data_IF_147724299878
#
_entry.id   IF_147724299878
#
_cell.length_a   1.000
_cell.length_b   1.000
_cell.length_c   1.000
_cell.angle_alpha   90.00
_cell.angle_beta   90.00
_cell.angle_gamma   90.00
#
_symmetry.space_group_name_H-M   'P 1'
#
loop_
_entity.id
_entity.type
_entity.pdbx_description
1 polymer ?
#
# COMPACT_ATOMS: atom_id res chain seq x y z
N UNK A 1 -14.90 6.57 7.55
CA UNK A 1 -14.22 5.97 6.69
C UNK A 1 -14.40 4.29 6.55
N UNK A 2 -14.43 4.18 5.90
CA UNK A 2 -14.31 2.37 5.36
C UNK A 2 -13.69 1.33 6.69
N UNK A 3 -13.82 0.63 6.72
CA UNK A 3 -13.09 -0.51 7.82
C UNK A 3 -12.55 -0.84 6.74
N UNK A 4 -11.17 -1.24 7.36
CA UNK A 4 -10.01 -1.96 6.94
C UNK A 4 -10.34 -3.90 6.79
N UNK A 5 -10.04 -4.18 5.99
CA UNK A 5 -9.74 -5.54 5.78
C UNK A 5 -8.57 -5.75 6.63
N UNK A 6 -8.60 -7.26 7.58
CA UNK A 6 -7.15 -7.77 7.53
C UNK A 6 -5.87 -7.61 6.89
N UNK A 7 -6.27 -7.73 5.68
CA UNK A 7 -4.99 -7.77 4.37
C UNK A 7 -4.49 -5.98 4.26
N UNK A 8 -5.57 -5.49 4.23
CA UNK A 8 -5.57 -3.85 4.36
C UNK A 8 -4.58 -3.54 5.15
N UNK A 9 -5.43 -3.99 6.58
CA UNK A 9 -4.46 -3.23 7.67
C UNK A 9 -3.03 -3.20 7.94
N UNK A 10 -2.43 -4.91 7.28
CA UNK A 10 -1.26 -5.73 6.76
C UNK A 10 -0.62 -4.22 6.02
N UNK A 11 -1.14 -3.84 5.00
CA UNK A 11 -0.63 -2.84 3.86
C UNK A 11 -0.58 -1.72 4.81
N UNK A 12 -1.46 -1.12 5.56
CA UNK A 12 -1.25 0.26 6.49
C UNK A 12 -0.07 0.22 6.78
N UNK A 13 -0.20 -0.92 7.87
CA UNK A 13 1.32 -0.94 8.81
C UNK A 13 2.99 -0.85 8.38
N UNK A 14 2.51 -1.33 6.99
CA UNK A 14 3.96 -1.13 6.21
C UNK A 14 4.30 0.13 5.85
N UNK A 15 3.05 0.84 5.66
CA UNK A 15 3.10 2.07 5.10
C UNK A 15 3.70 2.96 6.69
N UNK A 16 2.95 3.00 7.70
CA UNK A 16 2.98 3.21 9.09
C UNK A 16 4.92 2.81 9.03
N UNK A 17 5.21 2.14 9.29
CA UNK A 17 6.36 2.15 9.69
C UNK A 17 7.35 2.39 9.01
N UNK A 18 7.57 2.12 7.60
CA UNK A 18 8.39 2.52 6.44
C UNK A 18 8.57 4.17 6.00
N UNK A 19 6.62 4.36 5.74
CA UNK A 19 7.02 5.65 4.96
C UNK A 19 6.07 5.79 3.98
N UNK A 20 6.48 6.39 2.69
CA UNK A 20 6.32 6.14 1.31
C UNK A 20 6.87 4.89 0.80
N UNK A 21 6.11 4.17 -0.03
CA UNK A 21 6.54 3.08 -0.68
C UNK A 21 6.21 2.93 -2.07
N UNK A 22 6.53 2.51 -2.77
CA UNK A 22 6.39 2.38 -3.90
C UNK A 22 6.41 0.60 -4.08
N UNK A 23 4.72 -0.06 -4.92
CA UNK A 23 4.46 -1.36 -5.07
C UNK A 23 5.71 -2.43 -4.82
N UNK A 24 6.40 -2.32 -5.68
CA UNK A 24 7.85 -3.42 -5.86
C UNK A 24 8.09 -3.52 -4.71
N UNK A 25 8.49 -2.25 -3.47
CA UNK A 25 8.77 -2.40 -2.56
C UNK A 25 8.09 -2.98 -1.68
N UNK A 26 6.89 -3.04 -1.66
CA UNK A 26 5.56 -3.88 -0.60
C UNK A 26 5.65 -5.04 -1.21
N UNK A 27 6.01 -5.56 -2.34
CA UNK A 27 6.00 -7.01 -2.80
C UNK A 27 7.61 -7.79 -1.55
N UNK A 28 8.42 -6.94 -1.78
CA UNK A 28 9.71 -6.92 -1.50
C UNK A 28 9.76 -7.66 0.50
N UNK A 29 8.92 -6.74 0.81
CA UNK A 29 8.42 -7.03 2.17
C UNK A 29 7.26 -7.82 2.87
N UNK A 30 6.73 -8.23 1.76
CA UNK A 30 5.92 -9.03 2.17
C UNK A 30 6.18 -10.44 2.51
N UNK A 31 6.04 -11.73 3.22
CA UNK A 31 6.14 -12.60 3.79
C UNK A 31 5.73 -13.86 2.68
N UNK A 32 6.37 -14.57 2.29
CA UNK A 32 6.46 -15.93 2.07
C UNK A 32 5.00 -16.31 2.11
N UNK A 33 4.20 -17.52 1.16
CA UNK A 33 4.50 -17.12 -0.21
C UNK A 33 3.63 -15.20 -0.71
N UNK A 34 4.87 -14.90 -1.79
CA UNK A 34 4.84 -13.51 -1.85
C UNK A 34 3.36 -13.27 -2.97
N UNK A 35 2.59 -12.12 -2.48
CA UNK A 35 1.35 -12.08 -3.47
C UNK A 35 2.03 -11.40 -5.13
N UNK A 36 1.34 -11.50 -6.01
CA UNK A 36 1.78 -10.96 -7.10
C UNK A 36 1.54 -9.20 -7.62
N UNK A 37 2.58 -8.78 -8.28
CA UNK A 37 2.37 -7.42 -8.06
C UNK A 37 1.32 -6.94 -8.37
N UNK A 38 0.60 -7.30 -9.74
CA UNK A 38 -0.80 -6.97 -9.98
C UNK A 38 -1.91 -7.09 -8.51
N UNK A 39 -1.91 -7.62 -7.74
CA UNK A 39 -2.68 -8.24 -6.32
C UNK A 39 -2.25 -7.05 -5.76
N UNK A 40 -0.87 -6.73 -5.26
CA UNK A 40 -1.00 -5.85 -3.95
C UNK A 40 -1.19 -4.14 -4.74
N UNK A 41 -0.71 -4.11 -5.73
CA UNK A 41 -0.95 -2.73 -6.79
C UNK A 41 -2.71 -2.57 -6.55
N UNK A 42 -3.70 -3.89 -7.13
CA UNK A 42 -4.99 -3.37 -7.04
C UNK A 42 -5.28 -3.29 -5.33
N UNK A 43 -4.92 -3.81 -4.60
CA UNK A 43 -4.94 -3.42 -3.12
C UNK A 43 -5.08 -2.16 -2.65
N UNK A 44 -3.72 -1.57 -3.19
CA UNK A 44 -3.09 -0.27 -2.61
C UNK A 44 -4.27 1.03 -3.36
N UNK A 45 -4.55 0.45 -4.46
CA UNK A 45 -5.68 1.62 -5.26
C UNK A 45 -6.99 1.45 -4.50
N UNK A 46 -7.42 0.37 -3.75
CA UNK A 46 -8.71 0.25 -3.18
C UNK A 46 -8.25 1.14 -1.91
N UNK A 47 -7.14 1.15 -1.25
CA UNK A 47 -6.67 1.65 0.04
C UNK A 47 -6.80 3.40 -0.67
N UNK A 48 -6.22 3.64 -1.45
CA UNK A 48 -6.50 5.15 -2.33
C UNK A 48 -7.78 5.46 -1.89
N UNK A 49 -8.83 4.69 -2.99
CA UNK A 49 -10.28 5.01 -2.96
C UNK A 49 -10.77 5.05 -1.78
N UNK A 50 -10.37 4.85 -0.59
CA UNK A 50 -11.13 4.53 0.43
C UNK A 50 -10.39 6.40 1.49
N UNK A 51 -9.59 6.64 0.88
CA UNK A 51 -9.28 7.36 1.16
C UNK A 51 -8.25 7.63 2.59
N UNK A 52 -7.23 5.69 2.50
CA UNK A 52 -6.17 5.77 3.41
C UNK A 52 -4.44 6.14 2.74
N UNK A 53 -4.25 6.03 1.79
CA UNK A 53 -3.22 6.26 0.84
C UNK A 53 -3.46 7.50 0.03
N UNK A 54 -2.26 8.13 -0.25
CA UNK A 54 -2.55 8.97 -1.52
C UNK A 54 -1.12 8.57 -2.52
N UNK A 55 -1.03 9.30 -3.83
CA UNK A 55 0.06 8.64 -4.58
C UNK A 55 1.12 9.65 -5.19
N UNK A 56 2.54 9.44 -5.39
CA UNK A 56 3.02 10.93 -6.18
C UNK A 56 3.70 9.91 -7.26
N UNK A 57 3.58 10.71 -8.54
CA UNK A 57 4.28 10.08 -9.80
C UNK A 57 5.71 10.26 -9.81
N UNK A 58 6.19 8.89 -10.15
CA UNK A 58 7.98 9.43 -10.64
C UNK A 58 8.10 8.52 -11.88
N UNK A 59 8.39 9.24 -12.78
CA UNK A 59 8.28 8.87 -14.25
C UNK A 59 7.50 7.13 -14.32
N UNK A 60 7.36 6.14 -14.89
CA UNK A 60 6.41 5.36 -15.02
C UNK A 60 6.05 5.38 -13.63
N UNK A 61 6.24 5.19 -12.23
CA UNK A 61 5.58 4.35 -11.56
C UNK A 61 5.45 5.17 -10.41
N UNK A 62 4.70 4.91 -9.24
CA UNK A 62 3.95 5.47 -8.67
C UNK A 62 4.60 5.14 -6.89
N UNK A 63 4.75 6.38 -6.47
CA UNK A 63 4.99 5.69 -4.91
C UNK A 63 3.95 6.23 -4.04
N UNK A 64 3.57 5.23 -3.17
CA UNK A 64 1.93 5.46 -2.50
C UNK A 64 2.39 5.94 -0.76
N UNK A 65 1.69 6.68 -0.35
CA UNK A 65 1.96 7.01 0.98
C UNK A 65 0.89 7.63 2.06
N UNK A 66 0.79 7.06 3.62
CA UNK A 66 -0.05 7.17 4.33
C UNK A 66 -0.61 8.62 4.21
N UNK A 67 -2.33 8.37 4.18
CA UNK A 67 -3.09 9.95 4.51
C UNK A 67 -3.11 9.51 5.97
N UNK A 68 -3.25 8.71 6.72
CA UNK A 68 -4.03 8.85 8.06
C UNK A 68 -2.42 7.42 8.97
N UNK A 69 -2.69 8.60 9.95
CA UNK A 69 -1.59 7.92 11.35
C UNK A 69 -2.64 6.64 12.13
N UNK A 70 -1.57 5.89 11.95
CA UNK A 70 -2.21 4.94 13.00
C UNK A 70 -2.74 5.05 14.16
#
# INVERSE_FOLDING_TARGET
>A
MEKLTPREEELMRCFWTRGPLFVRELVALWPEPKPHFNTLSTMVRGLEAKGYVGHKAYGGTYQYYPLVSE
#
